data_IF_154824490745
#
_entry.id   IF_154824490745
#
_cell.length_a   1.000
_cell.length_b   1.000
_cell.length_c   1.000
_cell.angle_alpha   90.00
_cell.angle_beta   90.00
_cell.angle_gamma   90.00
#
_symmetry.space_group_name_H-M   'P 1'
#
loop_
_entity.id
_entity.type
_entity.pdbx_description
1 polymer ?
#
# COMPACT_ATOMS: atom_id res chain seq x y z
N UNK A 1 8.91 -0.15 3.69
CA UNK A 1 7.54 0.53 3.44
C UNK A 1 7.69 1.74 4.19
N UNK A 2 6.74 2.49 3.10
CA UNK A 2 6.53 3.90 3.52
C UNK A 2 5.31 4.61 4.00
N UNK A 3 5.98 5.44 4.75
CA UNK A 3 4.48 5.83 6.13
C UNK A 3 3.92 7.63 5.42
N UNK A 4 2.91 7.17 5.21
CA UNK A 4 2.61 8.79 4.97
C UNK A 4 1.04 8.74 5.69
N UNK A 5 0.65 10.59 5.50
CA UNK A 5 -0.54 10.58 6.03
C UNK A 5 -1.41 11.23 5.23
N UNK A 6 -2.89 10.55 5.77
CA UNK A 6 -4.19 10.51 4.96
C UNK A 6 -3.94 12.44 4.11
N UNK A 7 -4.06 13.20 4.58
CA UNK A 7 -3.58 14.79 3.87
C UNK A 7 -2.47 14.60 3.22
N UNK A 8 -1.28 13.86 3.22
CA UNK A 8 0.34 13.72 2.08
C UNK A 8 -0.45 12.77 1.44
N UNK A 9 -0.99 11.84 1.61
CA UNK A 9 -1.17 11.09 0.31
C UNK A 9 -2.59 11.66 -0.79
N UNK A 10 -3.09 12.45 0.17
CA UNK A 10 -4.13 12.81 -1.26
C UNK A 10 -3.62 14.50 -1.84
N UNK A 11 -2.77 15.35 -1.45
CA UNK A 11 -1.94 16.21 -2.03
C UNK A 11 -0.86 15.43 -3.04
N UNK A 12 -0.16 14.44 -2.85
CA UNK A 12 0.47 13.91 -3.65
C UNK A 12 0.21 12.12 -4.22
N UNK A 13 -1.04 12.34 -4.57
CA UNK A 13 -1.68 10.93 -5.05
C UNK A 13 -0.57 10.46 -5.78
N UNK A 14 -0.09 10.94 -6.89
CA UNK A 14 1.08 10.18 -8.26
C UNK A 14 2.20 9.99 -7.62
N UNK A 15 3.06 10.90 -6.34
CA UNK A 15 4.26 10.48 -5.89
C UNK A 15 4.07 9.15 -5.09
N UNK A 16 2.73 8.80 -4.34
CA UNK A 16 2.06 7.41 -3.82
C UNK A 16 2.12 6.56 -4.77
N UNK A 17 1.39 6.66 -5.82
CA UNK A 17 1.70 5.59 -6.97
C UNK A 17 2.94 5.27 -7.43
N UNK A 18 3.47 5.94 -7.36
CA UNK A 18 4.85 5.82 -8.27
C UNK A 18 5.79 5.59 -7.13
N UNK A 19 5.52 5.91 -5.52
CA UNK A 19 6.36 4.80 -4.48
C UNK A 19 5.69 3.41 -4.11
N UNK A 20 4.38 2.88 -4.61
CA UNK A 20 3.99 1.58 -4.21
C UNK A 20 3.93 0.79 -5.54
N UNK A 21 4.47 0.83 -6.68
CA UNK A 21 5.01 0.31 -7.78
C UNK A 21 6.42 -0.13 -7.15
N UNK A 22 7.46 0.27 -6.42
CA UNK A 22 8.80 0.07 -5.64
C UNK A 22 8.26 -0.93 -4.10
N UNK A 23 7.44 -0.18 -3.60
CA UNK A 23 7.50 -0.76 -2.35
C UNK A 23 5.74 -0.35 -1.71
N UNK A 24 5.83 -1.45 -0.85
CA UNK A 24 4.56 -0.89 -0.05
C UNK A 24 4.47 0.70 0.78
N UNK A 25 3.36 1.38 0.67
CA UNK A 25 2.97 2.54 1.12
C UNK A 25 1.75 2.48 2.08
N UNK A 26 2.39 2.97 3.30
CA UNK A 26 1.07 3.00 4.31
C UNK A 26 0.13 4.12 4.93
N UNK A 27 -0.83 3.95 4.97
CA UNK A 27 -1.50 5.44 5.13
C UNK A 27 -2.26 5.56 6.29
N UNK A 28 -1.78 6.28 6.80
CA UNK A 28 -1.95 6.41 8.07
C UNK A 28 -2.69 8.11 8.58
N UNK A 29 -3.33 7.95 9.54
CA UNK A 29 -4.70 8.82 10.02
C UNK A 29 -4.59 8.75 11.38
N UNK A 30 -4.27 10.04 12.21
CA UNK A 30 -3.49 10.31 13.25
C UNK A 30 -2.79 9.27 14.21
N UNK A 31 -1.86 8.89 13.32
CA UNK A 31 -0.58 7.92 13.70
C UNK A 31 -1.06 6.56 13.58
N UNK A 32 -2.05 6.23 12.84
CA UNK A 32 -2.69 5.23 12.87
C UNK A 32 -3.13 4.13 11.69
N UNK A 33 -2.41 3.33 11.04
CA UNK A 33 -2.36 2.97 10.05
C UNK A 33 -4.04 2.44 9.42
N UNK A 34 -4.18 3.06 8.15
CA UNK A 34 -5.49 3.13 7.89
C UNK A 34 -5.50 2.05 6.49
N UNK A 35 -4.86 2.14 5.59
CA UNK A 35 -4.49 1.66 4.26
C UNK A 35 -3.02 1.92 4.12
N UNK A 36 -2.80 0.21 3.37
CA UNK A 36 -1.71 0.09 2.43
C UNK A 36 -2.04 0.08 0.87
N UNK A 37 -1.33 0.97 0.11
CA UNK A 37 -1.40 1.22 -1.05
C UNK A 37 -0.22 0.02 -1.66
N UNK A 38 -0.37 -0.54 -2.61
CA UNK A 38 0.70 -1.66 -3.83
C UNK A 38 0.11 -1.93 -4.92
N UNK A 39 1.20 -1.51 -6.27
CA UNK A 39 0.90 -2.79 -7.14
C UNK A 39 -0.08 -3.13 -7.26
N UNK A 40 -0.97 -3.32 -8.33
CA UNK A 40 -1.92 -4.62 -8.48
C UNK A 40 -0.89 -5.70 -8.59
N UNK A 41 0.35 -6.24 -9.28
CA UNK A 41 0.99 -7.00 -9.30
C UNK A 41 1.39 -7.65 -8.30
N UNK A 42 1.69 -6.88 -7.12
CA UNK A 42 1.80 -7.25 -5.90
C UNK A 42 0.44 -7.67 -5.38
N UNK A 43 -0.49 -6.97 -5.30
CA UNK A 43 -1.59 -7.65 -4.87
C UNK A 43 -1.99 -9.06 -5.37
N UNK A 44 -1.83 -9.33 -6.15
CA UNK A 44 -2.38 -10.55 -7.39
C UNK A 44 -1.30 -11.90 -6.51
N UNK A 45 -0.21 -11.19 -6.57
CA UNK A 45 0.84 -12.04 -6.16
C UNK A 45 0.57 -12.60 -4.36
N UNK A 46 0.30 -11.56 -3.49
CA UNK A 46 0.12 -11.86 -2.45
C UNK A 46 -1.19 -12.62 -2.11
N UNK A 47 -2.68 -12.35 -2.96
CA UNK A 47 -3.45 -12.93 -2.81
C UNK A 47 -3.27 -14.53 -3.33
N UNK A 48 -2.60 -15.03 -4.55
CA UNK A 48 -2.19 -16.16 -4.83
C UNK A 48 -1.43 -17.24 -3.84
N UNK A 49 -0.31 -16.34 -3.40
CA UNK A 49 0.21 -16.86 -2.17
C UNK A 49 -0.40 -17.43 -0.99
N UNK A 50 -1.56 -16.39 -0.43
CA UNK A 50 -1.96 -16.30 0.98
C UNK A 50 -3.27 -17.91 0.71
N UNK A 51 -3.80 -17.91 -0.66
CA UNK A 51 -4.47 -18.88 -1.45
C UNK A 51 -4.07 -20.40 -0.86
N UNK A 52 -2.70 -20.19 -1.91
CA UNK A 52 -1.82 -21.87 -1.58
C UNK A 52 -1.51 -21.67 -0.27
N UNK A 53 -1.57 -21.39 0.84
CA UNK A 53 -0.95 -21.78 2.34
C UNK A 53 -2.33 -21.91 3.26
N UNK A 54 -3.66 -21.43 2.77
CA UNK A 54 -4.97 -21.71 3.01
C UNK A 54 -5.67 -23.01 3.02
N UNK A 55 -5.20 -23.78 1.61
CA UNK A 55 -5.30 -25.23 1.19
C UNK A 55 -4.96 -26.05 1.63
#
# INVERSE_FOLDING_TARGET
MRRISSKGAARRMAAVLDAADTAPVVIERRGKPRAVVVSARRFDLYETVLRALTD
#
